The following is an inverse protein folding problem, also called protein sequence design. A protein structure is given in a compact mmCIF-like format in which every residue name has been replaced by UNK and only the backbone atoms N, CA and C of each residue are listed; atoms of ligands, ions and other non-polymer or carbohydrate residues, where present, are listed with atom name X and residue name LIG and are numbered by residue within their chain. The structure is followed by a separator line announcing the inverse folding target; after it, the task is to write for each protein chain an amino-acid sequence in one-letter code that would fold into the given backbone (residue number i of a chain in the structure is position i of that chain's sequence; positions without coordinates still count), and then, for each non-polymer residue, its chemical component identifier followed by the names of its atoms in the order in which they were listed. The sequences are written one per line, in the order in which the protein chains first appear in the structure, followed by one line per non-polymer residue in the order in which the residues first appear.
data_IF_871739703243
#
_entry.id   IF_871739703243
#
_cell.length_a   1.000
_cell.length_b   1.000
_cell.length_c   1.000
_cell.angle_alpha   90.00
_cell.angle_beta   90.00
_cell.angle_gamma   90.00
#
_symmetry.space_group_name_H-M   'P 1'
#
loop_
_entity.id
_entity.type
_entity.pdbx_description
1 polymer ?
#
# COMPACT_ATOMS: atom_id res chain seq x y z
N UNK A 1 -10.43 12.27 -0.87
CA UNK A 1 -9.03 13.62 -0.05
C UNK A 1 -8.54 14.62 -1.22
N UNK A 2 -8.99 15.89 -0.48
CA UNK A 2 -9.04 17.00 -1.31
C UNK A 2 -7.46 17.97 -0.63
N UNK A 3 -6.63 18.73 -1.27
CA UNK A 3 -5.99 19.43 -1.28
C UNK A 3 -6.19 20.46 -0.94
N UNK A 4 -6.54 21.14 0.05
CA UNK A 4 -6.94 22.72 -0.16
C UNK A 4 -5.82 23.28 -0.14
N UNK A 5 -5.50 23.87 -1.02
CA UNK A 5 -4.42 25.14 -1.33
C UNK A 5 -5.53 26.41 -0.50
N UNK A 6 -5.14 26.56 0.44
CA UNK A 6 -5.53 27.63 1.68
C UNK A 6 -4.38 29.15 1.38
N UNK A 7 -4.51 29.50 0.32
CA UNK A 7 -3.58 30.92 0.55
C UNK A 7 -4.30 32.00 1.32
N UNK A 8 -3.40 31.68 2.84
CA UNK A 8 -3.46 33.09 3.45
C UNK A 8 -1.94 33.60 4.14
N UNK A 9 -2.53 34.70 3.85
CA UNK A 9 -1.77 35.87 3.61
C UNK A 9 -1.66 35.87 5.50
N UNK A 10 -0.27 35.80 6.27
CA UNK A 10 0.17 35.89 7.42
C UNK A 10 0.28 35.33 8.97
N UNK A 11 0.33 34.49 9.37
CA UNK A 11 1.15 34.14 10.93
C UNK A 11 2.84 33.44 10.97
N UNK A 12 3.65 34.18 11.30
CA UNK A 12 4.85 32.94 12.15
C UNK A 12 5.26 31.85 11.38
N UNK A 13 5.23 31.93 9.85
CA UNK A 13 5.72 30.64 9.40
C UNK A 13 7.36 30.71 9.59
N UNK A 14 7.93 29.61 9.90
CA UNK A 14 9.80 29.44 9.73
C UNK A 14 10.16 29.01 8.42
N UNK A 15 11.17 29.42 8.16
CA UNK A 15 11.39 28.83 6.25
C UNK A 15 12.21 27.83 6.58
N UNK A 16 11.84 26.41 6.21
CA UNK A 16 12.87 25.47 6.13
C UNK A 16 13.67 25.44 5.10
N UNK A 17 14.83 25.25 5.40
CA UNK A 17 15.91 25.33 4.06
C UNK A 17 16.33 23.99 3.40
N UNK A 18 16.16 22.62 4.30
CA UNK A 18 16.06 21.43 4.46
C UNK A 18 15.11 20.34 4.82
N UNK A 19 14.60 19.85 4.23
CA UNK A 19 13.54 18.86 4.61
C UNK A 19 14.24 17.58 5.80
N UNK A 20 15.65 17.05 5.59
CA UNK A 20 15.91 16.72 6.16
C UNK A 20 16.34 16.99 7.60
N UNK A 21 16.85 17.83 7.74
CA UNK A 21 17.44 18.80 8.72
C UNK A 21 15.97 19.16 9.42
N UNK A 22 15.05 19.39 8.97
CA UNK A 22 13.49 19.76 9.57
C UNK A 22 13.04 18.03 10.01
N UNK A 23 12.88 16.83 9.40
CA UNK A 23 12.87 15.75 10.21
C UNK A 23 13.92 15.18 10.88
N UNK A 24 14.84 15.51 11.35
CA UNK A 24 15.79 15.15 11.97
C UNK A 24 15.81 16.30 13.28
N UNK A 25 15.15 17.53 13.50
CA UNK A 25 14.63 18.34 14.45
C UNK A 25 14.03 17.80 15.84
N UNK A 26 14.49 18.43 16.88
CA UNK A 26 13.61 17.72 17.82
C UNK A 26 13.28 18.99 18.43
N UNK A 27 13.11 20.03 17.78
CA UNK A 27 12.87 21.62 18.15
C UNK A 27 11.26 21.95 18.52
N UNK A 28 10.37 21.90 19.52
CA UNK A 28 8.99 22.22 19.39
C UNK A 28 8.64 23.33 18.25
N UNK A 29 9.32 24.19 18.00
CA UNK A 29 9.11 25.23 17.11
C UNK A 29 8.71 24.86 15.73
N UNK A 30 9.72 23.95 15.11
CA UNK A 30 9.34 22.84 13.77
C UNK A 30 7.74 21.95 14.15
N UNK A 31 7.23 21.90 14.97
CA UNK A 31 5.78 21.61 14.97
C UNK A 31 5.07 22.85 14.62
N UNK A 32 5.28 23.97 14.17
CA UNK A 32 4.06 24.61 13.74
C UNK A 32 4.02 24.93 12.47
N UNK A 33 3.24 25.85 11.72
CA UNK A 33 2.88 25.89 10.47
C UNK A 33 4.87 26.51 9.50
N UNK A 34 5.35 25.20 9.07
CA UNK A 34 6.12 25.97 8.10
C UNK A 34 5.94 25.96 6.77
N UNK A 35 7.14 26.42 6.07
CA UNK A 35 7.16 26.99 4.46
C UNK A 35 8.53 26.36 4.18
N UNK A 36 8.03 25.72 2.60
CA UNK A 36 9.50 25.60 1.72
C UNK A 36 9.43 26.54 0.58
N UNK A 37 9.98 27.68 0.34
CA UNK A 37 9.57 28.45 -0.90
C UNK A 37 10.34 27.20 -2.04
N UNK A 38 9.51 27.61 -2.97
CA UNK A 38 9.95 26.94 -4.39
C UNK A 38 10.15 27.78 -5.26
N UNK A 39 9.41 29.00 -5.49
CA UNK A 39 10.09 30.03 -5.99
C UNK A 39 9.46 31.48 -5.72
N UNK A 40 9.57 32.29 -6.32
CA UNK A 40 9.44 33.65 -5.67
C UNK A 40 7.85 33.53 -5.41
N UNK A 41 6.91 32.98 -5.59
CA UNK A 41 5.32 33.26 -5.84
C UNK A 41 4.59 31.95 -4.93
N UNK A 42 5.40 31.11 -5.43
CA UNK A 42 5.22 29.13 -4.95
C UNK A 42 5.61 28.95 -3.46
N UNK A 43 4.95 28.98 -2.36
CA UNK A 43 4.87 28.01 -1.12
C UNK A 43 4.43 27.07 -0.67
N UNK A 44 5.58 25.78 -0.11
CA UNK A 44 4.99 24.63 0.15
C UNK A 44 4.55 24.73 1.55
N UNK A 45 3.37 25.13 2.40
CA UNK A 45 3.19 25.19 3.88
C UNK A 45 3.16 23.55 4.32
N UNK A 46 4.05 23.36 5.07
CA UNK A 46 4.21 21.99 5.67
C UNK A 46 3.41 22.06 7.19
N UNK A 47 2.43 21.89 7.45
CA UNK A 47 1.90 21.34 8.68
C UNK A 47 2.10 19.91 8.61
N UNK A 48 2.53 19.67 9.97
CA UNK A 48 2.68 18.50 10.67
C UNK A 48 1.21 18.32 11.56
N UNK A 49 0.29 17.43 10.54
CA UNK A 49 -1.07 17.21 10.82
C UNK A 49 -1.36 15.54 11.04
N UNK A 50 -1.64 15.05 11.89
CA UNK A 50 -1.86 15.79 13.37
C UNK A 50 -1.01 16.08 14.54
N UNK A 51 -1.38 17.28 14.84
CA UNK A 51 -0.32 18.09 16.16
C UNK A 51 -0.59 17.08 17.25
N UNK A 52 -1.70 16.08 17.05
CA UNK A 52 -1.93 14.97 18.44
C UNK A 52 -1.85 13.72 17.76
N UNK A 53 -0.78 13.20 17.87
CA UNK A 53 -0.53 11.86 17.35
C UNK A 53 -0.56 10.47 18.48
N UNK A 54 -1.43 11.02 19.90
CA UNK A 54 -1.24 10.38 21.42
C UNK A 54 -2.26 9.29 20.66
N UNK A 55 -3.30 9.23 19.78
CA UNK A 55 -3.59 7.91 19.05
C UNK A 55 -3.61 6.77 18.24
N UNK A 56 -2.25 7.48 17.66
CA UNK A 56 -0.81 6.35 16.95
C UNK A 56 0.17 5.88 18.47
N UNK A 57 0.31 6.79 19.10
CA UNK A 57 1.22 6.15 20.40
C UNK A 57 0.16 5.09 21.21
N UNK A 58 -1.10 4.94 21.41
CA UNK A 58 -1.89 3.78 21.52
C UNK A 58 -1.96 2.72 20.46
N UNK A 59 -1.93 3.08 18.89
CA UNK A 59 -1.66 1.92 18.55
C UNK A 59 -1.53 1.05 18.12
N UNK A 60 -2.36 -0.40 17.83
CA UNK A 60 -1.81 -1.71 17.92
C UNK A 60 -0.86 -1.71 16.64
N UNK A 61 -0.19 -2.86 16.57
CA UNK A 61 0.10 -2.99 15.11
C UNK A 61 -0.12 -4.55 14.71
N UNK A 62 -0.57 -4.88 13.66
CA UNK A 62 -1.33 -6.22 13.33
C UNK A 62 -0.51 -6.51 11.86
N UNK A 63 -0.59 -7.78 11.94
CA UNK A 63 0.03 -8.68 10.94
C UNK A 63 -1.10 -8.59 9.84
N UNK A 64 -0.68 -8.82 8.58
CA UNK A 64 -2.14 -9.37 7.39
C UNK A 64 -2.92 -10.59 7.58
N UNK A 65 -2.31 -11.47 8.64
CA UNK A 65 -3.15 -12.45 9.12
C UNK A 65 -3.80 -12.40 10.26
N UNK A 66 -3.96 -11.73 11.12
CA UNK A 66 -4.30 -10.91 12.24
C UNK A 66 -5.65 -10.28 11.53
N UNK A 67 -5.51 -10.09 10.11
CA UNK A 67 -6.60 -9.03 10.08
C UNK A 67 -7.40 -10.39 9.29
N UNK A 68 -7.10 -11.09 8.50
CA UNK A 68 -7.53 -12.34 7.55
C UNK A 68 -8.66 -12.92 8.90
N UNK A 69 -8.66 -13.02 9.92
CA UNK A 69 -8.37 -14.15 11.19
C UNK A 69 -10.13 -13.56 11.35
N UNK A 70 -10.17 -12.00 10.85
CA UNK A 70 -11.49 -11.09 11.21
C UNK A 70 -12.57 -11.66 10.80
N UNK A 71 -13.81 -12.42 11.28
CA UNK A 71 -14.60 -12.96 10.80
C UNK A 71 -15.88 -12.29 10.01
N UNK A 72 -15.86 -10.81 9.91
CA UNK A 72 -17.02 -9.84 9.83
C UNK A 72 -16.90 -9.00 8.75
N UNK A 73 -15.37 -8.80 8.16
CA UNK A 73 -15.21 -7.21 7.59
C UNK A 73 -14.69 -7.65 6.17
N UNK A 74 -14.98 -8.07 5.09
CA UNK A 74 -14.14 -8.61 3.75
C UNK A 74 -14.34 -7.27 2.92
N UNK A 75 -14.98 -6.20 3.38
CA UNK A 75 -15.03 -5.02 3.07
C UNK A 75 -14.26 -4.27 3.01
N UNK A 76 -13.69 -4.25 4.64
CA UNK A 76 -12.65 -3.51 5.17
C UNK A 76 -11.43 -4.14 5.20
N UNK A 77 -11.21 -5.40 4.83
CA UNK A 77 -9.48 -6.27 4.45
C UNK A 77 -9.58 -5.72 2.93
N UNK A 78 -10.65 -5.92 1.95
CA UNK A 78 -10.06 -4.86 0.50
C UNK A 78 -9.80 -4.26 0.52
N UNK A 79 -10.35 -2.61 1.71
CA UNK A 79 -9.97 -1.55 1.24
C UNK A 79 -8.30 -0.87 2.10
N UNK A 80 -8.21 -2.65 2.78
CA UNK A 80 -7.08 -2.20 3.08
C UNK A 80 -6.10 -2.66 2.47
N UNK A 81 -6.32 -3.80 1.30
CA UNK A 81 -5.77 -4.14 0.29
C UNK A 81 -5.29 -3.02 -0.53
N UNK A 82 -6.22 -2.65 -0.79
CA UNK A 82 -6.90 -1.28 -1.94
C UNK A 82 -5.23 -0.03 -1.45
N UNK A 83 -5.50 0.68 -0.06
CA UNK A 83 -4.49 0.94 0.54
C UNK A 83 -3.16 1.01 0.15
N UNK A 84 -3.06 -0.73 0.50
CA UNK A 84 -1.85 -1.14 0.37
C UNK A 84 -1.45 -0.50 -1.30
N UNK A 85 -2.36 -1.36 -2.32
CA UNK A 85 -1.47 -1.13 -3.38
C UNK A 85 -1.48 -0.05 -3.99
N UNK A 86 -2.08 1.16 -3.30
CA UNK A 86 -2.12 2.61 -3.55
C UNK A 86 -0.54 2.97 -2.83
N UNK A 87 -0.39 2.80 -1.63
CA UNK A 87 0.79 3.09 -1.25
C UNK A 87 2.25 2.22 -2.20
N UNK A 88 2.56 1.03 -2.23
CA UNK A 88 3.19 0.51 -3.05
C UNK A 88 3.59 1.28 -4.17
N UNK A 89 2.77 1.37 -5.37
CA UNK A 89 2.65 2.12 -6.54
C UNK A 89 3.27 3.72 -6.35
N UNK A 90 2.27 4.23 -5.20
CA UNK A 90 3.15 5.53 -4.87
C UNK A 90 4.48 5.53 -4.47
N UNK A 91 4.56 4.64 -4.16
CA UNK A 91 6.13 4.92 -3.38
C UNK A 91 7.28 4.15 -4.20
N UNK A 92 7.13 3.41 -5.02
CA UNK A 92 7.36 2.41 -5.78
C UNK A 92 9.39 2.58 -6.17
N UNK A 93 9.03 3.99 -6.76
CA UNK A 93 10.89 4.26 -7.13
C UNK A 93 10.83 4.86 -6.24
N UNK A 94 10.97 5.61 -4.68
CA UNK A 94 11.53 5.95 -3.82
C UNK A 94 12.11 4.82 -2.77
N UNK A 95 13.11 5.63 -2.14
CA UNK A 95 14.31 4.65 -0.98
C UNK A 95 12.78 4.20 0.14
N UNK A 96 11.65 4.19 0.01
CA UNK A 96 10.79 3.52 1.07
C UNK A 96 9.97 2.50 0.65
N UNK A 97 10.06 1.95 -0.53
CA UNK A 97 10.40 0.36 -0.72
C UNK A 97 11.10 -0.42 -0.68
N UNK A 98 11.36 -1.61 0.19
CA UNK A 98 12.44 -2.00 -0.23
C UNK A 98 12.21 -3.33 -1.34
N UNK A 99 13.36 -3.23 -2.03
CA UNK A 99 13.79 -4.18 -3.52
C UNK A 99 13.04 -5.43 -3.47
N UNK A 100 12.83 -6.15 -1.94
CA UNK A 100 12.28 -7.40 -1.77
C UNK A 100 11.04 -7.15 -0.70
N UNK A 101 10.13 -6.58 -1.24
CA UNK A 101 8.99 -6.40 0.02
C UNK A 101 8.81 -7.43 0.25
N UNK A 102 8.43 -8.22 1.35
CA UNK A 102 7.77 -9.49 2.14
C UNK A 102 6.26 -8.96 2.85
N UNK A 103 5.75 -9.95 2.94
CA UNK A 103 4.17 -9.93 3.45
C UNK A 103 4.33 -9.99 5.13
N UNK A 104 5.91 -9.94 5.55
CA UNK A 104 6.03 -9.77 6.84
C UNK A 104 6.18 -8.53 6.99
N UNK A 105 6.84 -7.10 5.82
CA UNK A 105 7.30 -5.78 5.72
C UNK A 105 5.73 -5.19 6.05
N UNK A 106 4.68 -5.84 5.85
CA UNK A 106 3.41 -4.84 5.15
C UNK A 106 2.51 -5.09 6.79
N UNK A 107 2.39 -4.61 7.64
CA UNK A 107 1.69 -3.97 8.56
C UNK A 107 0.33 -3.39 8.68
N UNK A 108 -0.21 -3.44 9.39
CA UNK A 108 -1.64 -2.76 9.49
C UNK A 108 -1.91 -1.82 11.01
N UNK A 109 -1.93 -0.64 11.00
CA UNK A 109 -1.62 0.33 12.44
C UNK A 109 -3.33 0.77 12.80
N UNK A 110 -3.64 -0.01 14.34
CA UNK A 110 -5.34 0.35 14.25
C UNK A 110 -4.90 1.00 15.44
N UNK A 111 -5.82 2.08 15.27
CA UNK A 111 -5.65 3.14 16.71
C UNK A 111 -7.20 3.13 17.60
N UNK A 112 -7.14 3.23 18.71
CA UNK A 112 -8.36 3.79 19.55
C UNK A 112 -9.01 5.50 19.11
N UNK A 113 -9.90 5.57 18.78
CA UNK A 113 -10.28 6.56 18.58
C UNK A 113 -11.12 7.30 20.64
N UNK A 114 -11.31 8.43 20.44
CA UNK A 114 -11.54 8.96 21.79
C UNK A 114 -12.95 8.47 22.47
N UNK A 115 -13.66 7.81 21.33
CA UNK A 115 -15.69 6.96 21.73
C UNK A 115 -15.29 5.97 21.94
N UNK A 116 -14.00 5.18 22.08
CA UNK A 116 -13.47 3.85 22.32
C UNK A 116 -14.18 3.09 21.16
N UNK A 117 -13.59 3.45 20.18
CA UNK A 117 -14.05 2.31 18.55
C UNK A 117 -12.82 2.30 17.72
N UNK A 118 -12.44 1.20 17.88
CA UNK A 118 -10.73 1.26 17.10
C UNK A 118 -11.28 1.59 15.47
N UNK A 119 -10.34 2.47 14.94
CA UNK A 119 -10.18 2.89 13.87
C UNK A 119 -8.93 2.15 13.26
N UNK A 120 -8.63 1.95 11.81
CA UNK A 120 -7.84 1.32 11.34
C UNK A 120 -7.16 2.38 10.35
N UNK A 121 -6.01 2.67 10.63
CA UNK A 121 -5.59 4.20 10.24
C UNK A 121 -4.77 3.80 8.94
N UNK A 122 -4.64 1.70 8.39
CA UNK A 122 -4.31 1.65 6.61
C UNK A 122 -3.23 0.71 6.92
N UNK A 123 -2.59 -0.09 6.25
CA UNK A 123 -1.65 -0.80 5.80
C UNK A 123 -0.11 0.33 6.00
N UNK A 124 0.11 0.30 6.64
CA UNK A 124 2.04 0.94 6.33
C UNK A 124 3.25 -0.35 6.32
N UNK A 125 4.22 0.37 5.58
CA UNK A 125 5.21 -1.16 5.01
C UNK A 125 6.15 -0.44 6.69
N UNK A 126 6.31 -1.41 7.56
CA UNK A 126 7.22 -1.48 8.49
C UNK A 126 8.67 -2.10 7.78
N UNK A 127 9.34 -0.95 8.13
CA UNK A 127 10.90 -1.09 7.52
C UNK A 127 11.94 -1.37 8.89
N UNK A 128 11.87 -3.06 9.19
CA UNK A 128 12.91 -3.63 10.35
C UNK A 128 14.11 -3.54 9.91
N UNK A 129 14.83 -3.42 8.50
CA UNK A 129 16.21 -3.19 7.93
C UNK A 129 16.61 -1.79 7.57
N UNK A 130 17.06 -1.04 7.91
CA UNK A 130 18.00 0.00 8.09
C UNK A 130 18.35 0.39 6.92
N UNK A 131 18.38 -0.47 5.60
CA UNK A 131 19.43 -0.14 4.77
C UNK A 131 18.60 0.88 3.85
N UNK A 132 18.75 2.42 4.26
CA UNK A 132 18.63 3.04 3.17
C UNK A 132 19.75 3.36 2.09
N UNK A 133 19.45 2.71 1.17
CA UNK A 133 20.85 3.03 0.03
C UNK A 133 20.58 3.76 -0.55
N UNK A 134 21.15 4.81 -0.87
CA UNK A 134 21.39 6.48 -1.27
C UNK A 134 21.16 5.85 -2.41
N UNK A 135 19.67 7.59 -3.07
CA UNK A 135 19.03 7.10 -4.34
C UNK A 135 20.40 7.63 -6.05
N UNK A 136 20.66 6.61 -6.68
CA UNK A 136 21.50 6.11 -7.42
C UNK A 136 21.24 5.06 -8.15
N UNK A 137 20.75 4.11 -7.99
CA UNK A 137 20.34 2.62 -8.32
C UNK A 137 19.19 2.09 -7.95
N UNK A 138 18.22 2.79 -7.33
CA UNK A 138 16.80 1.88 -6.71
C UNK A 138 15.86 1.76 -7.94
N UNK A 139 15.96 1.20 -8.56
CA UNK A 139 15.27 0.74 -9.56
C UNK A 139 13.99 -0.64 -8.49
N UNK A 140 12.89 -0.04 -8.48
CA UNK A 140 11.48 -0.88 -8.34
C UNK A 140 11.59 -1.91 -8.84
N UNK A 141 11.26 -3.06 -8.21
CA UNK A 141 11.21 -4.83 -8.07
C UNK A 141 9.82 -4.54 -8.33
N UNK A 142 9.75 -4.21 -9.35
CA UNK A 142 8.65 -4.10 -9.71
C UNK A 142 7.47 -5.74 -9.32
N UNK A 143 8.05 -6.81 -10.02
CA UNK A 143 7.15 -7.86 -10.25
C UNK A 143 7.33 -8.55 -9.08
N UNK A 144 7.84 -8.61 -8.23
CA UNK A 144 7.59 -9.08 -6.69
C UNK A 144 6.42 -8.27 -6.02
N UNK A 145 7.07 -6.94 -6.01
CA UNK A 145 6.01 -5.96 -5.40
C UNK A 145 4.63 -6.50 -6.17
N UNK A 146 4.65 -6.22 -6.86
CA UNK A 146 2.86 -6.68 -7.61
C UNK A 146 2.76 -8.12 -7.21
N UNK A 147 3.80 -9.37 -7.40
CA UNK A 147 2.83 -10.56 -6.89
C UNK A 147 2.52 -10.27 -5.36
N UNK A 148 3.32 -9.95 -4.49
CA UNK A 148 3.03 -9.55 -3.55
C UNK A 148 1.29 -8.91 -3.25
N UNK A 149 1.30 -7.91 -3.84
CA UNK A 149 0.12 -7.05 -4.26
C UNK A 149 -1.24 -7.94 -4.23
N UNK A 150 -0.68 -8.53 -5.40
CA UNK A 150 -1.91 -9.50 -6.14
C UNK A 150 -2.67 -11.06 -5.26
N UNK A 151 -1.24 -11.07 -4.46
CA UNK A 151 -1.40 -12.28 -3.10
C UNK A 151 -1.82 -11.80 -1.91
N UNK A 152 -1.95 -10.40 -1.66
CA UNK A 152 -2.32 -9.94 -0.60
C UNK A 152 -3.94 -9.53 -1.04
N UNK A 153 -4.35 -8.82 -2.15
CA UNK A 153 -6.03 -8.80 -2.69
C UNK A 153 -6.38 -10.26 -2.86
N UNK A 154 -6.19 -10.91 -3.09
CA UNK A 154 -6.96 -12.37 -2.96
C UNK A 154 -7.10 -13.03 -1.53
N UNK A 155 -5.62 -13.25 -0.61
CA UNK A 155 -5.98 -13.02 0.27
C UNK A 155 -7.04 -12.63 1.31
N UNK A 156 -6.77 -11.08 1.01
CA UNK A 156 -7.98 -10.17 1.87
C UNK A 156 -9.31 -10.40 1.70
N UNK A 157 -9.74 -10.94 0.31
CA UNK A 157 -11.14 -11.08 -0.75
C UNK A 157 -11.53 -12.06 0.32
N UNK A 158 -11.04 -13.62 -0.06
CA UNK A 158 -11.16 -14.74 0.86
C UNK A 158 -11.37 -14.67 2.20
N UNK A 159 -10.24 -14.07 2.65
CA UNK A 159 -10.06 -14.45 4.35
C UNK A 159 -8.88 -15.66 4.59
N UNK A 160 -8.50 -15.77 3.80
CA UNK A 160 -7.62 -16.68 4.03
C UNK A 160 -6.09 -16.79 3.22
N UNK A 161 -4.94 -17.17 3.84
CA UNK A 161 -3.16 -17.33 3.12
C UNK A 161 -3.66 -18.29 2.07
N UNK A 162 -2.82 -17.48 0.82
CA UNK A 162 -2.39 -18.73 -0.10
C UNK A 162 -2.41 -19.73 0.78
N UNK A 163 -0.73 -20.08 1.62
CA UNK A 163 -0.28 -20.99 1.99
C UNK A 163 -1.13 -22.02 2.73
N UNK A 164 -2.60 -21.68 3.01
CA UNK A 164 -3.47 -22.04 3.54
C UNK A 164 -4.36 -23.03 2.85
N UNK A 165 -3.94 -22.55 0.99
CA UNK A 165 -5.36 -22.87 0.17
C UNK A 165 -4.59 -25.14 0.09
N UNK A 166 -5.53 -25.42 -0.31
CA UNK A 166 -5.45 -27.00 -0.53
C UNK A 166 -3.97 -27.27 -1.84
N UNK A 167 -4.37 -26.25 -2.80
CA UNK A 167 -3.14 -26.31 -4.08
C UNK A 167 -1.74 -26.28 -3.76
N UNK A 168 -1.56 -25.23 -2.44
CA UNK A 168 -0.54 -24.90 -2.33
C UNK A 168 0.45 -25.79 -1.65
N UNK A 169 0.42 -26.98 -1.18
CA UNK A 169 0.72 -28.10 -1.15
C UNK A 169 1.26 -29.70 -2.26
N UNK A 170 0.12 -29.31 -3.35
CA UNK A 170 -0.16 -29.94 -4.28
C UNK A 170 1.06 -29.45 -4.89
N UNK A 171 1.97 -27.83 -5.04
CA UNK A 171 2.59 -27.81 -5.72
C UNK A 171 3.81 -27.47 -5.23
N UNK A 172 3.79 -27.67 -3.64
CA UNK A 172 5.12 -27.68 -2.94
C UNK A 172 5.60 -28.96 -2.86
N UNK A 173 5.55 -29.91 -3.19
CA UNK A 173 5.50 -31.13 -3.20
C UNK A 173 7.31 -32.30 -2.69
N UNK A 174 7.72 -31.14 -2.58
CA UNK A 174 9.07 -31.40 -1.62
C UNK A 174 10.53 -30.15 -1.71
N UNK A 175 9.55 -28.59 -2.05
CA UNK A 175 10.39 -27.74 -2.83
C UNK A 175 10.13 -26.64 -1.83
N UNK A 176 11.20 -25.48 -1.30
CA UNK A 176 11.23 -24.45 -0.52
C UNK A 176 9.78 -23.15 -1.39
N UNK A 177 9.44 -22.73 -0.81
CA UNK A 177 8.44 -21.59 -1.51
C UNK A 177 9.27 -20.55 -2.10
N UNK A 178 9.13 -20.47 -3.65
CA UNK A 178 9.77 -19.31 -4.32
C UNK A 178 8.67 -18.48 -4.85
N UNK A 179 8.83 -17.46 -5.50
CA UNK A 179 8.01 -16.22 -6.75
C UNK A 179 7.84 -17.56 -7.45
N UNK A 180 8.19 -18.22 -8.23
CA UNK A 180 7.16 -19.10 -9.02
C UNK A 180 6.01 -19.98 -8.30
N UNK A 181 6.03 -20.73 -7.14
CA UNK A 181 5.54 -21.05 -6.45
C UNK A 181 4.46 -20.47 -6.05
N UNK A 182 4.79 -19.31 -5.59
CA UNK A 182 3.73 -18.29 -4.68
C UNK A 182 2.69 -17.74 -6.67
N UNK A 183 3.00 -17.20 -7.30
CA UNK A 183 2.84 -16.79 -8.59
C UNK A 183 1.29 -18.03 -9.13
N UNK A 184 2.43 -19.66 -9.45
CA UNK A 184 1.51 -20.50 -9.62
C UNK A 184 0.14 -20.85 -8.88
N UNK A 185 0.33 -20.81 -7.50
CA UNK A 185 -0.59 -21.10 -6.63
C UNK A 185 -1.74 -19.81 -6.38
N UNK A 186 -1.18 -18.67 -6.90
CA UNK A 186 -2.22 -17.46 -6.50
C UNK A 186 -2.78 -17.38 -8.16
N UNK A 187 -2.37 -17.61 -9.50
CA UNK A 187 -3.30 -17.47 -10.48
C UNK A 187 -4.38 -18.63 -10.45
N UNK A 188 -3.91 -19.89 -9.54
CA UNK A 188 -4.57 -20.96 -10.18
C UNK A 188 -5.97 -20.61 -9.00
N UNK A 189 -5.20 -20.73 -7.83
CA UNK A 189 -6.36 -19.83 -6.92
C UNK A 189 -7.99 -19.09 -7.27
N UNK A 190 -6.61 -18.08 -8.13
CA UNK A 190 -7.99 -16.74 -8.65
C UNK A 190 -8.90 -17.39 -9.54
N UNK A 191 -7.92 -18.06 -10.71
CA UNK A 191 -9.05 -18.79 -11.67
C UNK A 191 -10.34 -19.90 -10.95
N UNK A 192 -10.09 -20.30 -9.88
CA UNK A 192 -11.18 -20.95 -8.82
C UNK A 192 -12.38 -19.85 -8.77
N UNK A 193 -11.85 -19.09 -8.22
CA UNK A 193 -12.66 -17.92 -7.61
C UNK A 193 -13.12 -16.67 -8.26
N UNK A 194 -13.39 -17.12 -9.48
CA UNK A 194 -13.87 -15.84 -10.73
C UNK A 194 -15.12 -15.78 -10.38
N UNK A 195 -15.59 -16.19 -10.12
CA UNK A 195 -17.55 -16.38 -10.03
C UNK A 195 -17.92 -15.68 -8.32
N UNK A 196 -17.09 -16.37 -7.48
CA UNK A 196 -17.49 -15.76 -6.13
C UNK A 196 -16.51 -14.20 -6.35
N UNK A 197 -15.90 -13.49 -7.11
CA UNK A 197 -15.39 -12.42 -6.94
C UNK A 197 -16.37 -11.47 -7.72
N UNK A 198 -17.33 -11.94 -8.95
CA UNK A 198 -18.53 -11.84 -9.60
C UNK A 198 -19.65 -11.50 -9.02
N UNK A 199 -20.14 -12.71 -8.11
CA UNK A 199 -21.08 -12.61 -7.30
C UNK A 199 -21.02 -11.15 -6.06
N UNK A 200 -20.00 -11.67 -5.22
CA UNK A 200 -19.34 -10.22 -4.28
C UNK A 200 -19.79 -8.82 -4.66
N UNK A 201 -19.30 -8.32 -6.07
CA UNK A 201 -18.63 -6.90 -6.01
C UNK A 201 -19.77 -6.56 -7.50
N UNK A 202 -20.47 -7.85 -8.30
CA UNK A 202 -20.91 -7.33 -9.34
C UNK A 202 -21.05 -8.00 -10.29
N UNK A 203 -21.11 -8.80 -11.43
CA UNK A 203 -20.54 -9.04 -12.42
C UNK A 203 -19.48 -8.14 -13.82
N UNK A 204 -19.83 -7.21 -14.14
CA UNK A 204 -18.98 -6.41 -14.54
C UNK A 204 -17.73 -5.82 -13.63
N UNK A 205 -17.89 -4.90 -12.07
CA UNK A 205 -16.99 -4.86 -11.50
C UNK A 205 -16.07 -5.81 -10.76
N UNK A 206 -16.76 -7.16 -10.40
CA UNK A 206 -15.93 -7.96 -10.14
C UNK A 206 -14.98 -8.99 -11.09
N UNK A 207 -15.61 -8.79 -12.13
CA UNK A 207 -14.75 -9.05 -14.08
C UNK A 207 -13.39 -7.85 -13.85
N UNK A 208 -13.36 -6.64 -13.52
CA UNK A 208 -12.31 -5.82 -13.29
C UNK A 208 -11.57 -5.82 -12.59
N UNK A 209 -11.92 -6.47 -10.84
CA UNK A 209 -11.34 -6.88 -9.88
C UNK A 209 -10.39 -7.98 -9.91
N UNK A 210 -10.80 -8.85 -10.64
CA UNK A 210 -10.29 -10.20 -11.23
C UNK A 210 -9.04 -9.68 -12.01
N UNK A 211 -9.60 -8.91 -13.20
CA UNK A 211 -8.22 -8.51 -14.03
C UNK A 211 -7.10 -7.82 -12.90
N UNK A 212 -7.29 -7.03 -12.59
CA UNK A 212 -6.62 -6.67 -11.65
C UNK A 212 -5.55 -7.37 -10.79
N UNK A 213 -6.03 -8.22 -10.53
CA UNK A 213 -5.36 -9.25 -9.34
C UNK A 213 -4.92 -10.16 -10.46
N UNK A 214 -5.39 -10.54 -11.46
CA UNK A 214 -4.58 -11.34 -12.49
C UNK A 214 -3.11 -10.76 -13.19
N UNK A 215 -3.27 -9.35 -13.58
CA UNK A 215 -1.93 -8.40 -14.16
C UNK A 215 -1.31 -8.43 -12.93
N UNK A 216 -1.36 -8.22 -11.80
CA UNK A 216 -0.60 -8.32 -10.55
C UNK A 216 0.21 -9.76 -10.59
N UNK A 217 -0.39 -10.89 -10.45
CA UNK A 217 0.23 -12.26 -10.03
C UNK A 217 0.66 -12.45 -11.74
N UNK A 218 0.07 -12.33 -12.75
CA UNK A 218 1.01 -12.95 -13.80
C UNK A 218 2.05 -11.92 -14.38
N UNK A 219 2.00 -10.48 -14.04
CA UNK A 219 2.86 -9.35 -14.38
C UNK A 219 2.79 -8.82 -15.69
N UNK A 220 1.08 -8.85 -16.15
CA UNK A 220 0.93 -8.70 -17.48
C UNK A 220 0.55 -6.95 -17.41
N UNK A 221 1.45 -6.09 -17.62
CA UNK A 221 1.51 -5.08 -17.35
C UNK A 221 2.06 -4.63 -18.62
N UNK A 222 2.46 -5.19 -19.97
CA UNK A 222 2.79 -4.67 -20.92
C UNK A 222 4.29 -3.97 -21.21
N UNK A 223 5.12 -4.59 -19.92
CA UNK A 223 5.95 -4.48 -19.61
C UNK A 223 7.11 -5.42 -19.72
N UNK A 224 8.29 -6.02 -20.72
CA UNK A 224 9.28 -6.96 -20.31
C UNK A 224 10.44 -7.19 -19.01
N UNK A 225 11.25 -5.56 -18.58
CA UNK A 225 11.70 -5.04 -17.70
C UNK A 225 10.87 -5.44 -16.34
N UNK A 226 11.39 -6.28 -15.37
CA UNK A 226 11.05 -6.41 -14.34
C UNK A 226 11.38 -5.37 -13.14
N UNK A 227 12.11 -4.37 -13.69
CA UNK A 227 12.62 -3.59 -12.95
C UNK A 227 11.78 -1.86 -13.36
N UNK A 228 10.93 -1.55 -12.35
CA UNK A 228 10.02 -0.54 -12.79
C UNK A 228 10.85 0.89 -12.54
N UNK A 229 10.62 1.63 -13.62
CA UNK A 229 11.00 3.09 -13.73
C UNK A 229 9.41 4.15 -13.54
N UNK A 230 9.71 5.18 -13.74
CA UNK A 230 8.67 5.95 -14.02
C UNK A 230 7.32 5.64 -14.69
N UNK A 231 7.46 4.88 -15.96
CA UNK A 231 7.02 4.85 -17.27
C UNK A 231 6.07 3.21 -16.55
N UNK A 232 7.10 2.53 -15.95
CA UNK A 232 6.18 1.15 -15.10
C UNK A 232 4.91 1.51 -14.31
N UNK A 233 5.50 2.59 -13.45
CA UNK A 233 4.42 2.97 -12.19
C UNK A 233 3.35 4.37 -12.74
N UNK A 234 3.47 4.71 -14.05
CA UNK A 234 2.52 5.04 -14.43
C UNK A 234 1.42 3.83 -15.26
N UNK A 235 1.59 3.00 -15.87
CA UNK A 235 1.11 1.86 -16.20
C UNK A 235 0.10 0.94 -15.04
N UNK A 236 1.16 0.56 -14.54
CA UNK A 236 0.77 -0.08 -13.12
C UNK A 236 -0.45 1.32 -12.38
N UNK A 237 -0.29 2.21 -12.24
CA UNK A 237 -1.22 2.64 -11.48
C UNK A 237 -2.45 2.70 -12.42
N UNK A 238 -2.63 2.98 -13.79
CA UNK A 238 -3.28 2.63 -14.74
C UNK A 238 -4.12 1.48 -14.77
N UNK A 239 -3.18 0.84 -14.80
CA UNK A 239 -4.23 -0.81 -15.10
C UNK A 239 -4.47 -1.31 -14.02
N UNK A 240 -3.83 -1.02 -12.66
CA UNK A 240 -3.99 -2.21 -11.50
C UNK A 240 -4.95 -0.85 -10.70
N UNK A 241 -4.24 0.11 -9.89
CA UNK A 241 -4.74 1.57 -8.70
C UNK A 241 -6.55 2.00 -8.85
N UNK A 242 -6.26 2.65 -10.85
CA UNK A 242 -7.22 2.78 -11.01
C UNK A 242 -8.64 1.97 -10.92
N UNK A 243 -8.83 0.78 -11.69
CA UNK A 243 -9.46 -0.17 -12.03
C UNK A 243 -9.99 -0.53 -10.19
N UNK A 244 -9.22 -0.78 -9.23
CA UNK A 244 -9.49 -1.33 -8.20
C UNK A 244 -10.21 -0.18 -7.40
N UNK A 245 -9.93 0.73 -7.79
CA UNK A 245 -10.66 2.01 -6.68
C UNK A 245 -12.32 2.36 -7.56
N UNK A 246 -12.34 1.84 -8.95
CA UNK A 246 -13.82 1.76 -9.07
C UNK A 246 -14.45 0.52 -8.91
N UNK A 247 -13.92 -0.91 -7.79
CA UNK A 247 -14.98 -1.40 -7.67
C UNK A 247 -15.21 -1.15 -5.82
N UNK A 248 -14.32 -0.25 -5.70
CA UNK A 248 -14.55 0.14 -3.87
C UNK A 248 -14.93 1.65 -3.91
N UNK A 249 -15.50 2.28 -4.56
CA UNK A 249 -15.59 3.79 -4.65
C UNK A 249 -15.88 4.03 -3.11
N UNK A 250 -16.30 3.76 -2.00
CA UNK A 250 -16.50 4.41 -1.26
C UNK A 250 -15.75 4.52 -0.41
N UNK A 251 -14.20 3.89 -1.13
CA UNK A 251 -12.78 4.06 -0.29
C UNK A 251 -11.78 4.68 -1.19
N UNK A 252 -12.28 5.74 -2.28
CA UNK A 252 -11.66 6.17 -2.96
C UNK A 252 -11.21 7.60 -2.69
#
# INVERSE_FOLDING_TARGET
MQTFIQVQQQATATEIQSLCEFAASTDPQYFEKNIISLNVEERLVLQPKPLDQSHIKRAEVQSIESILSLPSFRHRRLTAGLHLTSIVVSLATTAWIPEKLAKDDVLILCGEVSDGTKTRFGPYIHRSSRNFRMPGYNTWNAKPSLLLVGVTLLEVFHGQMLEKQPLWNDLLADVQPNDVTMACSAFLWLNQCQESMTEFIGKELGGVFYEAIRKCVCFDIGSDDDFGDAEVVVVVYREIVTPLKRCFPQFG
#
